data_IF_364473834873
#
_entry.id   IF_364473834873
#
_cell.length_a   1.000
_cell.length_b   1.000
_cell.length_c   1.000
_cell.angle_alpha   90.00
_cell.angle_beta   90.00
_cell.angle_gamma   90.00
#
_symmetry.space_group_name_H-M   'P 1'
#
loop_
_entity.id
_entity.type
_entity.pdbx_description
1 polymer ?
#
# COMPACT_ATOMS: atom_id res chain seq x y z
N UNK A 1 -10.98 -15.78 -27.50
CA UNK A 1 -10.42 -15.97 -26.32
C UNK A 1 -8.83 -15.57 -26.67
N UNK A 2 -8.24 -14.92 -25.75
CA UNK A 2 -6.60 -14.82 -25.57
C UNK A 2 -6.19 -16.47 -24.65
N UNK A 3 -5.01 -16.92 -25.42
CA UNK A 3 -4.09 -17.88 -24.34
C UNK A 3 -3.99 -18.25 -23.40
N UNK A 4 -4.54 -18.63 -22.63
CA UNK A 4 -4.09 -18.87 -20.86
C UNK A 4 -2.90 -18.61 -20.54
N UNK A 5 -2.64 -18.10 -19.58
CA UNK A 5 -1.47 -18.34 -19.19
C UNK A 5 -1.10 -18.57 -17.70
N UNK A 6 -0.02 -19.16 -17.51
CA UNK A 6 0.38 -19.79 -16.06
C UNK A 6 0.70 -18.71 -15.23
N UNK A 7 0.70 -17.95 -14.13
CA UNK A 7 1.25 -17.10 -13.78
C UNK A 7 1.92 -17.16 -12.08
N UNK A 8 3.06 -17.13 -11.95
CA UNK A 8 3.46 -17.10 -10.66
C UNK A 8 3.18 -16.08 -10.24
N UNK A 9 2.36 -15.93 -9.30
CA UNK A 9 2.87 -14.50 -8.20
C UNK A 9 3.74 -14.29 -6.97
N UNK A 10 4.03 -13.56 -6.36
CA UNK A 10 4.97 -13.80 -4.90
C UNK A 10 4.94 -12.60 -4.21
N UNK A 11 4.82 -13.07 -2.90
CA UNK A 11 3.48 -11.80 -2.45
C UNK A 11 4.56 -11.95 -1.13
N UNK A 12 4.70 -11.08 0.17
CA UNK A 12 4.75 -10.66 1.45
C UNK A 12 3.44 -10.55 2.51
N UNK A 13 2.47 -10.08 1.75
CA UNK A 13 1.18 -10.01 2.45
C UNK A 13 -0.21 -10.80 1.33
N UNK A 14 -0.75 -10.95 2.19
CA UNK A 14 -1.83 -12.25 1.32
C UNK A 14 -2.90 -12.93 2.50
N UNK A 15 -4.33 -12.59 2.27
CA UNK A 15 -5.42 -12.83 3.17
C UNK A 15 -5.28 -14.10 3.84
N UNK A 16 -5.60 -14.30 4.82
CA UNK A 16 -7.31 -13.93 5.06
C UNK A 16 -6.68 -12.34 6.31
N UNK A 17 -5.49 -12.56 7.01
CA UNK A 17 -5.12 -11.51 7.92
C UNK A 17 -3.94 -10.13 6.71
N UNK A 18 -4.45 -9.45 6.56
CA UNK A 18 -3.42 -8.40 5.62
C UNK A 18 -3.80 -7.40 5.68
N UNK A 19 -2.91 -6.49 5.31
CA UNK A 19 -2.82 -4.62 4.95
C UNK A 19 -4.03 -4.94 3.54
N UNK A 20 -4.10 -3.68 2.88
CA UNK A 20 -4.22 -2.77 1.69
C UNK A 20 -3.38 -3.85 1.00
N UNK A 21 -2.19 -3.79 0.66
CA UNK A 21 -1.50 -4.37 -0.57
C UNK A 21 -1.92 -5.60 -0.92
N UNK A 22 -2.04 -6.31 0.62
CA UNK A 22 -2.56 -8.17 0.20
C UNK A 22 -3.64 -8.55 -0.16
N UNK A 23 -4.81 -7.48 -0.06
CA UNK A 23 -5.85 -7.63 -0.66
C UNK A 23 -5.81 -6.84 -2.33
N UNK A 24 -5.19 -6.12 -2.44
CA UNK A 24 -4.73 -5.74 -3.51
C UNK A 24 -3.74 -7.17 -4.46
N UNK A 25 -2.82 -7.83 -3.91
CA UNK A 25 -2.10 -8.99 -4.72
C UNK A 25 -3.16 -10.05 -4.80
N UNK A 26 -4.65 -10.26 -3.87
CA UNK A 26 -5.56 -11.06 -3.64
C UNK A 26 -6.48 -10.90 -5.03
N UNK A 27 -6.79 -9.88 -5.20
CA UNK A 27 -7.63 -8.83 -6.30
C UNK A 27 -6.94 -9.21 -7.60
N UNK A 28 -5.94 -8.99 -8.24
CA UNK A 28 -5.43 -9.37 -9.16
C UNK A 28 -5.14 -11.29 -8.82
N UNK A 29 -4.74 -11.17 -8.20
CA UNK A 29 -5.08 -13.10 -8.40
C UNK A 29 -5.84 -13.79 -8.88
N UNK A 30 -6.74 -13.24 -8.46
CA UNK A 30 -8.61 -14.04 -7.98
C UNK A 30 -9.27 -12.69 -9.82
N UNK A 31 -8.66 -11.74 -9.90
CA UNK A 31 -9.13 -11.44 -11.54
C UNK A 31 -8.27 -11.78 -12.65
N UNK A 32 -7.14 -12.28 -12.40
CA UNK A 32 -6.02 -12.94 -13.38
C UNK A 32 -6.97 -14.60 -13.87
N UNK A 33 -7.11 -15.21 -12.41
CA UNK A 33 -7.94 -16.25 -12.55
C UNK A 33 -9.39 -16.16 -13.42
N UNK A 34 -10.09 -15.68 -13.02
CA UNK A 34 -11.47 -15.23 -13.38
C UNK A 34 -11.45 -15.16 -15.33
N UNK A 35 -10.72 -14.65 -15.45
CA UNK A 35 -9.95 -14.55 -17.10
C UNK A 35 -9.39 -15.66 -17.58
N UNK A 36 -9.22 -16.59 -16.96
CA UNK A 36 -8.92 -18.56 -17.38
C UNK A 36 -7.27 -18.63 -17.52
N UNK A 37 -6.64 -17.77 -16.57
CA UNK A 37 -5.61 -17.93 -16.27
C UNK A 37 -5.11 -18.51 -15.26
N UNK A 38 -4.43 -19.68 -15.34
CA UNK A 38 -3.37 -20.66 -14.47
C UNK A 38 -2.32 -19.46 -13.53
N UNK A 39 -3.03 -19.30 -11.99
CA UNK A 39 -2.62 -18.52 -11.34
C UNK A 39 -2.18 -19.02 -10.08
N UNK A 40 -0.81 -19.17 -9.34
CA UNK A 40 -0.47 -19.98 -8.45
C UNK A 40 0.25 -18.58 -7.32
N UNK A 41 0.41 -18.43 -6.36
CA UNK A 41 0.78 -17.42 -5.34
C UNK A 41 1.87 -18.20 -4.08
N UNK A 42 2.74 -17.82 -3.93
CA UNK A 42 4.12 -17.74 -3.27
C UNK A 42 4.12 -16.70 -2.54
N UNK A 43 3.73 -17.03 -1.23
CA UNK A 43 3.05 -15.94 0.38
C UNK A 43 4.46 -16.22 0.80
N UNK A 44 5.69 -15.21 1.09
CA UNK A 44 6.42 -15.26 2.45
C UNK A 44 5.99 -14.94 3.75
N UNK A 45 6.45 -15.86 4.45
CA UNK A 45 6.58 -16.26 6.32
C UNK A 45 7.96 -15.91 6.53
N UNK A 46 8.07 -14.84 7.51
CA UNK A 46 9.05 -14.79 8.59
C UNK A 46 8.89 -14.87 10.10
N UNK A 47 9.17 -16.03 10.50
CA UNK A 47 8.71 -16.03 12.46
C UNK A 47 9.29 -17.21 13.04
N UNK A 48 8.82 -17.48 13.54
CA UNK A 48 8.84 -18.72 14.55
C UNK A 48 8.32 -20.03 14.12
N UNK A 49 7.57 -20.03 12.97
CA UNK A 49 6.76 -21.32 12.61
C UNK A 49 7.88 -22.35 12.49
N UNK A 50 7.19 -22.85 11.80
CA UNK A 50 8.15 -24.55 10.81
C UNK A 50 8.50 -23.95 10.02
N UNK A 51 9.95 -24.03 9.43
CA UNK A 51 10.41 -23.36 8.35
C UNK A 51 10.30 -24.12 6.95
N UNK A 52 9.79 -23.69 5.83
CA UNK A 52 9.66 -24.47 4.59
C UNK A 52 8.42 -24.38 3.38
N UNK A 53 8.23 -24.93 2.55
CA UNK A 53 7.00 -24.11 2.02
C UNK A 53 5.62 -25.51 2.14
N UNK A 54 4.79 -24.65 2.85
CA UNK A 54 3.22 -25.28 3.06
C UNK A 54 2.25 -24.83 1.82
N UNK A 55 1.65 -25.70 1.57
CA UNK A 55 0.71 -25.77 0.30
C UNK A 55 -0.41 -25.59 0.87
N UNK A 56 -1.63 -24.56 0.61
CA UNK A 56 -3.11 -24.33 0.94
C UNK A 56 -3.74 -24.04 -0.12
N UNK A 57 -4.88 -23.66 0.18
CA UNK A 57 -5.95 -23.06 -1.03
C UNK A 57 -6.87 -22.04 -0.30
N UNK A 58 -7.07 -20.53 -1.30
CA UNK A 58 -7.60 -20.20 -0.61
C UNK A 58 -8.91 -19.40 -2.02
N UNK A 59 -10.03 -19.84 -2.03
CA UNK A 59 -10.98 -20.22 -2.88
C UNK A 59 -10.63 -21.27 -4.25
N UNK A 60 -10.16 -20.77 -5.16
CA UNK A 60 -9.93 -21.47 -6.62
C UNK A 60 -8.42 -21.36 -6.30
N UNK A 61 -7.66 -20.33 -5.63
CA UNK A 61 -6.12 -19.87 -5.87
C UNK A 61 -5.69 -21.22 -4.82
N UNK A 62 -4.06 -21.82 -5.62
CA UNK A 62 -3.20 -22.48 -4.94
C UNK A 62 -2.16 -21.41 -4.08
N UNK A 63 -2.21 -21.64 -2.96
CA UNK A 63 -1.51 -21.15 -2.23
C UNK A 63 -0.17 -21.47 -1.19
N UNK A 64 1.22 -21.30 -1.52
CA UNK A 64 2.22 -22.00 -1.08
C UNK A 64 2.60 -20.76 -0.28
N UNK A 65 2.55 -20.87 1.63
CA UNK A 65 3.16 -19.83 2.67
C UNK A 65 5.06 -20.63 2.40
N UNK A 66 5.76 -20.06 2.25
CA UNK A 66 7.21 -20.34 2.35
C UNK A 66 7.45 -19.84 4.15
N UNK A 67 7.90 -20.42 4.55
CA UNK A 67 8.24 -20.12 5.81
C UNK A 67 9.83 -20.11 6.15
N UNK A 68 9.92 -19.08 6.86
CA UNK A 68 11.75 -18.63 6.96
C UNK A 68 11.70 -17.93 8.50
N UNK A 69 12.48 -19.08 9.06
CA UNK A 69 12.68 -19.02 10.37
C UNK A 69 13.71 -18.00 10.64
N UNK A 70 13.03 -16.59 11.60
CA UNK A 70 13.83 -15.41 12.16
C UNK A 70 13.71 -15.30 13.75
N UNK A 71 14.78 -15.48 14.18
CA UNK A 71 14.86 -14.55 15.86
C UNK A 71 13.80 -13.39 15.82
N UNK A 72 13.64 -12.86 16.81
CA UNK A 72 12.97 -11.54 17.30
C UNK A 72 13.99 -10.77 18.03
N UNK A 73 15.14 -10.83 17.26
CA UNK A 73 16.42 -9.60 17.14
C UNK A 73 16.73 -8.47 16.75
N UNK A 74 16.33 -7.68 16.65
CA UNK A 74 15.64 -7.09 15.38
C UNK A 74 16.59 -5.80 14.45
N UNK A 75 18.16 -6.06 14.57
CA UNK A 75 19.24 -5.77 13.24
C UNK A 75 19.05 -7.37 12.94
N UNK A 76 19.25 -8.20 13.59
CA UNK A 76 19.76 -9.82 13.26
C UNK A 76 18.27 -10.39 11.95
N UNK A 77 17.23 -9.86 12.53
CA UNK A 77 15.97 -10.17 12.12
C UNK A 77 15.74 -9.72 10.55
N UNK A 78 16.33 -8.63 10.92
CA UNK A 78 16.31 -7.59 9.32
C UNK A 78 17.42 -8.07 8.42
N UNK A 79 18.34 -8.60 8.74
CA UNK A 79 19.57 -9.43 7.85
C UNK A 79 18.88 -10.43 7.39
N UNK A 80 18.35 -11.37 8.90
CA UNK A 80 17.78 -12.59 8.17
C UNK A 80 16.49 -12.41 7.37
N UNK A 81 15.62 -11.45 7.36
CA UNK A 81 15.10 -10.86 6.79
C UNK A 81 15.33 -10.40 4.93
N UNK A 82 16.35 -9.74 4.79
CA UNK A 82 16.51 -9.61 3.42
C UNK A 82 17.63 -10.52 2.74
N UNK A 83 19.38 -10.68 3.56
CA UNK A 83 20.31 -11.25 2.94
C UNK A 83 19.78 -13.10 2.59
N UNK A 84 19.70 -13.56 3.60
CA UNK A 84 19.33 -15.37 3.78
C UNK A 84 18.03 -15.50 2.78
N UNK A 85 16.81 -14.41 3.64
CA UNK A 85 15.75 -14.83 2.91
C UNK A 85 15.49 -14.92 1.37
N UNK A 86 16.64 -13.51 0.72
CA UNK A 86 16.33 -13.56 -0.57
C UNK A 86 17.50 -14.92 -1.55
N UNK A 87 18.24 -15.43 -0.66
CA UNK A 87 18.89 -16.74 -1.46
C UNK A 87 18.41 -17.60 -0.97
N UNK A 88 17.62 -18.29 -0.08
CA UNK A 88 16.84 -19.35 0.03
C UNK A 88 15.33 -19.38 -0.55
N UNK A 89 14.86 -18.47 -0.38
CA UNK A 89 13.80 -17.87 -1.60
C UNK A 89 13.99 -18.55 -2.85
N UNK A 90 15.11 -18.00 -3.87
CA UNK A 90 15.24 -17.58 -5.23
C UNK A 90 15.79 -18.94 -5.14
N UNK A 91 16.49 -20.06 -4.10
CA UNK A 91 16.45 -21.25 -4.74
C UNK A 91 15.51 -22.44 -4.53
N UNK A 92 14.43 -21.92 -3.99
CA UNK A 92 13.10 -22.60 -3.79
C UNK A 92 12.34 -22.19 -5.23
N UNK A 93 12.44 -20.93 -5.70
CA UNK A 93 11.50 -20.32 -7.17
C UNK A 93 11.87 -21.14 -7.98
N UNK A 94 13.31 -21.12 -7.83
CA UNK A 94 13.96 -21.52 -9.07
C UNK A 94 13.88 -23.06 -9.60
N UNK A 95 13.96 -24.03 -8.56
CA UNK A 95 13.67 -25.11 -8.09
C UNK A 95 12.43 -25.71 -8.88
N UNK A 96 11.69 -24.45 -8.11
CA UNK A 96 9.71 -24.85 -9.13
C UNK A 96 9.77 -24.25 -9.97
N UNK A 97 9.86 -23.59 -10.65
CA UNK A 97 10.05 -22.79 -11.84
C UNK A 97 10.50 -23.68 -12.90
N UNK A 98 11.84 -25.27 -12.33
CA UNK A 98 11.99 -25.98 -13.56
C UNK A 98 11.37 -27.07 -12.95
N UNK A 99 10.43 -27.00 -12.01
CA UNK A 99 9.73 -28.70 -12.16
C UNK A 99 7.94 -28.40 -12.93
N UNK A 100 7.80 -27.12 -12.43
CA UNK A 100 6.29 -26.65 -13.56
C UNK A 100 6.55 -25.34 -13.61
N UNK A 101 6.67 -25.36 -15.14
CA UNK A 101 6.79 -23.77 -16.27
C UNK A 101 5.83 -23.03 -16.04
N UNK A 102 6.34 -21.74 -15.98
CA UNK A 102 5.40 -20.39 -15.46
C UNK A 102 5.88 -19.61 -17.06
N UNK A 103 4.62 -19.01 -17.70
CA UNK A 103 5.00 -17.82 -18.49
C UNK A 103 4.99 -16.47 -17.69
N UNK A 104 5.14 -16.29 -16.87
CA UNK A 104 5.06 -15.18 -15.99
C UNK A 104 5.30 -15.48 -14.80
N UNK A 105 6.62 -14.81 -13.95
CA UNK A 105 6.86 -14.36 -12.92
C UNK A 105 6.41 -13.00 -12.34
N UNK A 106 5.25 -12.78 -11.55
CA UNK A 106 4.75 -11.38 -10.78
C UNK A 106 5.53 -11.23 -9.27
N UNK A 107 6.00 -10.49 -9.02
CA UNK A 107 6.92 -9.98 -7.57
C UNK A 107 5.70 -8.44 -7.27
N UNK A 108 5.47 -8.59 -6.27
CA UNK A 108 4.37 -8.15 -5.59
C UNK A 108 4.94 -6.82 -4.56
N UNK A 109 5.65 -7.44 -3.29
CA UNK A 109 6.51 -6.77 -2.68
C UNK A 109 7.91 -6.75 -2.39
N UNK A 110 8.81 -6.00 -1.42
CA UNK A 110 9.90 -5.87 -1.29
C UNK A 110 10.61 -7.49 -0.76
N UNK A 111 10.18 -7.55 -0.22
CA UNK A 111 10.83 -9.09 0.46
C UNK A 111 10.86 -10.39 -0.81
N UNK A 112 9.68 -10.06 -1.28
CA UNK A 112 9.58 -11.25 -2.70
C UNK A 112 10.15 -10.92 -4.64
N UNK A 113 10.40 -9.45 -4.03
CA UNK A 113 11.12 -9.12 -5.62
C UNK A 113 12.21 -9.47 -5.68
N UNK A 114 13.63 -9.23 -4.84
CA UNK A 114 14.91 -9.55 -5.50
C UNK A 114 14.75 -11.06 -5.66
N UNK A 115 14.33 -12.48 -4.50
CA UNK A 115 14.65 -13.20 -4.79
C UNK A 115 13.67 -14.27 -6.06
N UNK A 116 12.68 -13.79 -6.80
CA UNK A 116 11.91 -13.72 -7.88
C UNK A 116 12.43 -13.60 -8.76
N UNK A 117 12.85 -12.08 -9.19
CA UNK A 117 13.68 -11.13 -10.48
C UNK A 117 15.15 -12.54 -10.32
N UNK A 118 16.03 -13.02 -9.56
CA UNK A 118 16.86 -13.91 -9.54
C UNK A 118 16.39 -15.26 -9.80
N UNK A 119 15.03 -15.48 -9.00
CA UNK A 119 14.69 -17.06 -10.19
C UNK A 119 14.75 -16.99 -10.95
N UNK A 120 13.76 -16.15 -11.83
CA UNK A 120 12.82 -16.52 -13.35
C UNK A 120 14.40 -15.81 -14.20
N UNK A 121 14.95 -14.81 -13.69
CA UNK A 121 16.35 -14.70 -14.67
C UNK A 121 16.99 -15.81 -14.94
N UNK A 122 17.29 -16.84 -13.85
CA UNK A 122 18.10 -17.86 -14.05
C UNK A 122 17.76 -19.23 -14.73
N UNK A 123 16.09 -19.04 -14.83
CA UNK A 123 15.60 -19.77 -15.99
C UNK A 123 14.96 -19.45 -16.76
N UNK A 124 14.84 -18.33 -17.32
CA UNK A 124 15.15 -17.64 -18.60
C UNK A 124 12.85 -17.59 -18.28
N UNK A 125 12.62 -17.38 -17.88
CA UNK A 125 11.15 -17.01 -17.37
C UNK A 125 10.72 -15.40 -17.03
N UNK A 126 10.00 -14.90 -17.83
CA UNK A 126 10.01 -13.00 -17.93
C UNK A 126 9.04 -12.79 -16.27
N UNK A 127 9.42 -11.87 -15.93
CA UNK A 127 9.22 -11.09 -14.53
C UNK A 127 9.22 -9.66 -14.78
N UNK A 128 7.43 -9.72 -13.78
CA UNK A 128 7.00 -8.21 -13.91
C UNK A 128 7.67 -7.81 -12.13
N UNK A 129 7.70 -6.93 -11.74
CA UNK A 129 7.59 -6.51 -10.48
C UNK A 129 6.70 -5.32 -10.20
N UNK A 130 5.87 -5.52 -9.23
CA UNK A 130 4.89 -4.43 -9.18
C UNK A 130 5.50 -3.53 -7.55
N UNK A 131 6.18 -2.07 -7.67
CA UNK A 131 6.50 -1.02 -6.77
C UNK A 131 5.10 -0.50 -6.28
N UNK A 132 4.75 -0.61 -4.70
CA UNK A 132 4.07 -0.41 -4.11
C UNK A 132 4.61 0.81 -3.00
N UNK A 133 5.55 1.01 -2.09
CA UNK A 133 6.02 1.74 -1.67
C UNK A 133 7.32 2.13 -2.13
N UNK A 134 8.24 3.00 -1.11
CA UNK A 134 9.26 3.91 -1.84
C UNK A 134 10.22 2.86 -1.46
N UNK A 135 10.49 1.42 -1.06
CA UNK A 135 11.98 0.93 -1.07
C UNK A 135 12.68 0.83 -1.77
N UNK A 136 12.56 1.01 -3.13
CA UNK A 136 13.81 1.10 -3.98
C UNK A 136 14.45 1.82 -4.36
N UNK A 137 14.14 3.52 -3.91
CA UNK A 137 14.61 4.39 -3.36
C UNK A 137 14.78 5.06 -1.96
N UNK A 138 14.09 4.43 -1.07
CA UNK A 138 14.18 4.28 0.46
C UNK A 138 14.34 3.57 1.24
N UNK A 139 15.55 3.23 2.11
CA UNK A 139 15.53 2.55 2.89
C UNK A 139 14.78 1.82 3.76
N UNK A 140 14.09 2.58 4.56
CA UNK A 140 13.20 2.70 5.55
C UNK A 140 11.57 2.72 4.61
N UNK A 141 11.45 2.71 3.34
CA UNK A 141 10.33 3.00 2.41
C UNK A 141 9.23 4.37 2.81
N UNK A 142 9.60 5.10 3.76
CA UNK A 142 8.81 6.21 3.96
C UNK A 142 8.95 7.98 3.46
N UNK A 143 10.09 7.41 2.95
CA UNK A 143 10.64 8.98 2.68
C UNK A 143 10.95 10.13 3.35
N UNK A 144 11.07 9.48 5.31
CA UNK A 144 10.83 10.14 5.81
C UNK A 144 12.34 10.40 7.10
N UNK A 145 12.91 11.64 7.24
CA UNK A 145 14.36 10.88 7.56
C UNK A 145 13.82 11.56 9.25
N UNK A 146 13.03 12.49 9.40
CA UNK A 146 13.13 12.35 11.00
C UNK A 146 11.06 12.58 11.02
N UNK A 147 10.97 11.60 12.12
CA UNK A 147 9.33 11.41 12.06
C UNK A 147 8.63 12.47 13.02
N UNK A 148 9.00 13.08 14.13
CA UNK A 148 9.27 14.56 14.69
C UNK A 148 8.93 16.07 13.64
N UNK A 149 9.17 15.94 12.67
CA UNK A 149 8.71 16.97 11.69
C UNK A 149 8.14 16.43 10.30
N UNK A 150 7.77 17.58 9.47
CA UNK A 150 7.07 16.64 8.66
C UNK A 150 7.82 17.14 7.15
N UNK A 151 9.43 16.78 7.57
CA UNK A 151 10.70 17.11 6.68
C UNK A 151 10.56 15.71 5.84
N UNK A 152 10.15 15.57 4.34
CA UNK A 152 10.33 14.54 3.33
C UNK A 152 11.83 14.33 2.93
N UNK A 153 12.54 13.29 2.62
CA UNK A 153 13.86 13.35 2.54
C UNK A 153 13.43 13.55 0.71
N UNK A 154 14.78 14.52 0.66
CA UNK A 154 14.85 14.58 -0.73
C UNK A 154 15.82 13.65 -1.44
N UNK A 155 16.46 13.02 -1.14
CA UNK A 155 17.84 12.17 -1.28
C UNK A 155 17.95 11.23 -0.65
N UNK A 156 18.74 9.92 -0.71
CA UNK A 156 19.17 8.86 0.16
C UNK A 156 20.85 8.55 0.27
N UNK A 157 21.29 10.43 0.83
CA UNK A 157 22.38 10.15 0.52
C UNK A 157 22.87 10.05 1.72
N UNK A 158 24.80 9.47 1.79
CA UNK A 158 24.84 9.37 3.67
C UNK A 158 24.67 10.61 4.75
N UNK A 159 24.68 11.62 4.26
CA UNK A 159 24.13 12.78 5.38
C UNK A 159 22.66 12.43 5.41
N UNK A 160 21.93 12.42 4.86
CA UNK A 160 20.27 12.20 4.90
C UNK A 160 19.61 10.74 5.58
N UNK A 161 20.74 9.64 5.60
CA UNK A 161 21.03 8.33 6.22
C UNK A 161 21.17 8.84 7.28
N UNK A 162 22.29 9.77 7.74
CA UNK A 162 22.50 9.80 9.39
C UNK A 162 21.54 10.55 10.02
N UNK A 163 20.64 11.93 9.40
CA UNK A 163 19.61 12.28 9.58
C UNK A 163 18.44 11.21 9.68
N UNK A 164 17.86 10.29 9.14
CA UNK A 164 16.56 9.33 9.12
C UNK A 164 17.39 8.07 10.32
N UNK A 165 18.84 8.17 10.66
CA UNK A 165 19.13 6.82 11.48
C UNK A 165 18.66 7.75 13.16
N UNK A 166 19.56 8.44 13.12
CA UNK A 166 19.36 8.98 14.56
C UNK A 166 18.39 9.01 15.61
N UNK A 167 17.06 9.34 15.06
CA UNK A 167 15.69 9.80 15.80
C UNK A 167 15.23 8.11 15.73
N UNK A 168 15.72 7.58 14.66
CA UNK A 168 15.29 5.60 15.03
C UNK A 168 16.15 5.11 15.55
N UNK A 169 17.35 5.01 16.03
CA UNK A 169 17.89 4.83 16.77
C UNK A 169 17.82 4.79 18.35
N UNK A 170 17.63 6.55 18.83
CA UNK A 170 17.40 7.06 19.73
C UNK A 170 18.84 7.45 20.59
N UNK A 171 19.23 6.50 21.65
CA UNK A 171 20.57 7.09 22.25
C UNK A 171 21.40 6.32 22.07
N UNK A 172 21.22 5.50 21.12
CA UNK A 172 22.65 4.31 20.58
C UNK A 172 22.81 4.84 19.20
N UNK A 173 22.24 6.37 18.92
CA UNK A 173 22.84 7.01 17.30
C UNK A 173 24.01 6.60 16.86
N UNK A 174 24.99 7.15 17.46
CA UNK A 174 26.53 6.61 17.10
C UNK A 174 26.62 5.00 17.17
N UNK A 175 26.48 4.23 17.85
CA UNK A 175 26.86 2.63 17.46
C UNK A 175 26.18 2.29 16.15
N UNK A 176 25.10 2.81 15.79
CA UNK A 176 24.03 3.20 14.47
C UNK A 176 24.90 3.58 13.44
N UNK A 177 25.27 3.96 13.50
CA UNK A 177 26.32 4.90 12.48
C UNK A 177 27.04 3.54 11.30
N UNK A 178 27.63 2.12 11.53
CA UNK A 178 28.09 1.33 11.08
C UNK A 178 27.36 0.90 10.10
N UNK A 179 25.99 1.13 10.58
CA UNK A 179 24.50 -0.06 9.74
C UNK A 179 24.24 1.08 8.17
N UNK A 180 24.74 2.20 8.26
CA UNK A 180 24.55 3.37 7.22
C UNK A 180 25.52 2.76 5.66
N UNK A 181 26.78 2.18 5.73
CA UNK A 181 27.50 1.18 4.35
C UNK A 181 26.31 0.14 4.10
N UNK A 182 25.72 -0.41 5.56
CA UNK A 182 24.94 -1.59 4.88
C UNK A 182 23.60 -1.41 4.44
N UNK A 183 22.79 -0.32 4.78
CA UNK A 183 21.59 0.54 3.68
C UNK A 183 21.96 0.67 2.70
N UNK A 184 22.87 1.45 2.02
CA UNK A 184 23.17 1.49 1.67
C UNK A 184 23.97 0.27 -0.08
N UNK A 185 24.41 -0.41 0.49
CA UNK A 185 25.04 -1.67 0.03
C UNK A 185 23.52 -2.19 -0.39
N UNK A 186 22.06 -2.96 0.76
CA UNK A 186 21.07 -3.27 0.40
C UNK A 186 20.28 -2.33 -0.45
N UNK A 187 20.07 -1.03 -0.13
CA UNK A 187 19.34 -0.33 -1.64
C UNK A 187 20.17 -0.63 -3.07
N UNK A 188 21.51 -0.36 -3.21
CA UNK A 188 21.98 -0.61 -4.39
C UNK A 188 21.45 -1.80 -4.98
N UNK A 189 21.96 -3.31 -4.33
CA UNK A 189 21.23 -4.30 -4.16
C UNK A 189 19.89 -4.62 -4.83
N UNK A 190 19.05 -4.04 -4.65
CA UNK A 190 17.85 -3.90 -4.12
C UNK A 190 17.40 -3.10 -5.69
N UNK A 191 18.05 -1.48 -6.25
CA UNK A 191 18.13 -1.54 -7.37
C UNK A 191 18.57 -1.91 -8.68
N UNK A 192 19.90 -2.33 -8.42
CA UNK A 192 20.52 -2.99 -9.69
C UNK A 192 19.99 -4.53 -9.23
N UNK A 193 18.58 -5.17 -8.87
CA UNK A 193 18.20 -6.30 -9.01
C UNK A 193 16.69 -5.65 -9.58
N UNK A 194 16.33 -5.12 -9.21
CA UNK A 194 15.08 -4.62 -10.05
C UNK A 194 15.18 -4.02 -11.59
N UNK A 195 16.18 -3.44 -11.84
CA UNK A 195 16.76 -3.26 -13.07
C UNK A 195 16.96 -4.79 -13.96
N UNK A 196 16.63 -5.62 -13.22
CA UNK A 196 16.62 -6.78 -14.52
C UNK A 196 15.59 -7.61 -14.49
N UNK A 197 14.57 -6.88 -14.08
CA UNK A 197 12.94 -7.08 -14.32
C UNK A 197 13.04 -6.86 -15.79
N UNK A 198 12.23 -7.40 -16.48
CA UNK A 198 11.28 -7.04 -17.89
C UNK A 198 10.26 -6.11 -17.75
N UNK A 199 9.43 -5.69 -17.09
CA UNK A 199 8.88 -4.64 -16.86
C UNK A 199 8.70 -4.38 -15.28
N UNK A 200 8.08 -2.91 -15.00
CA UNK A 200 8.10 -2.36 -13.36
C UNK A 200 6.65 -1.85 -13.53
N UNK A 201 5.92 -2.39 -12.63
CA UNK A 201 4.56 -1.73 -12.67
C UNK A 201 4.57 -0.61 -10.95
N UNK A 202 4.53 1.01 -11.49
CA UNK A 202 4.81 1.74 -10.25
C UNK A 202 2.92 1.95 -10.24
N UNK A 203 2.50 1.57 -8.88
CA UNK A 203 1.43 1.74 -8.55
C UNK A 203 0.61 2.99 -8.37
N UNK A 204 1.19 4.21 -8.81
CA UNK A 204 1.02 5.69 -8.49
C UNK A 204 2.15 6.32 -9.47
N UNK A 205 1.47 7.45 -10.26
CA UNK A 205 2.39 8.29 -11.19
C UNK A 205 3.27 9.08 -9.96
N UNK A 206 3.09 9.27 -8.38
CA UNK A 206 4.00 9.81 -7.44
C UNK A 206 5.57 8.57 -7.78
N UNK A 207 5.00 6.93 -7.29
CA UNK A 207 5.47 6.38 -7.68
C UNK A 207 6.79 6.24 -8.51
N UNK A 208 6.23 6.67 -9.72
CA UNK A 208 6.91 6.41 -10.44
C UNK A 208 7.56 7.31 -11.10
N UNK A 209 7.29 8.87 -10.80
CA UNK A 209 8.58 9.62 -10.70
C UNK A 209 9.72 9.41 -9.63
N UNK A 210 9.27 8.95 -8.70
CA UNK A 210 10.76 8.74 -7.65
C UNK A 210 11.41 7.86 -7.68
N UNK A 211 10.78 6.82 -9.00
CA UNK A 211 11.62 5.74 -9.27
C UNK A 211 12.53 6.06 -10.89
N UNK A 212 11.99 7.22 -11.45
CA UNK A 212 12.59 8.11 -12.18
C UNK A 212 13.99 8.39 -11.78
N UNK A 213 13.06 9.68 -10.85
CA UNK A 213 14.23 10.95 -10.37
C UNK A 213 15.69 10.39 -9.75
N UNK A 214 15.24 9.17 -8.64
CA UNK A 214 16.02 8.56 -7.56
C UNK A 214 16.61 6.79 -7.89
N UNK A 215 16.57 6.72 -8.85
CA UNK A 215 16.36 5.45 -8.97
C UNK A 215 17.47 5.05 -10.59
N UNK A 216 18.97 5.79 -10.86
CA UNK A 216 19.04 6.21 -12.49
C UNK A 216 19.67 4.17 -13.42
N UNK A 217 19.54 3.67 -11.93
CA UNK A 217 19.94 2.48 -12.25
C UNK A 217 18.78 1.69 -13.41
N UNK A 218 17.39 2.43 -13.37
CA UNK A 218 15.78 1.81 -14.18
C UNK A 218 15.89 2.25 -15.08
N UNK A 219 16.54 2.92 -15.74
CA UNK A 219 16.58 4.05 -16.56
C UNK A 219 16.08 3.65 -18.24
N UNK A 220 16.92 2.27 -18.41
CA UNK A 220 16.73 0.89 -19.67
C UNK A 220 15.72 -0.02 -19.12
N UNK A 221 14.72 0.30 -18.03
CA UNK A 221 13.50 -0.88 -17.69
C UNK A 221 12.06 -0.45 -18.08
N UNK A 222 11.54 -0.98 -18.53
CA UNK A 222 10.13 -0.87 -19.04
C UNK A 222 9.10 0.02 -17.60
N UNK A 223 9.24 0.76 -17.76
CA UNK A 223 8.56 1.35 -16.15
C UNK A 223 7.07 1.68 -16.49
N UNK A 224 5.78 1.22 -16.21
CA UNK A 224 4.22 1.45 -16.82
C UNK A 224 3.31 1.96 -15.08
N UNK A 225 2.66 2.88 -15.20
CA UNK A 225 2.14 3.49 -13.98
C UNK A 225 0.39 2.61 -13.68
N UNK A 226 0.22 1.18 -13.13
CA UNK A 226 -0.98 0.57 -13.26
C UNK A 226 -1.18 0.70 -11.60
N UNK A 227 -2.44 1.26 -11.28
CA UNK A 227 -3.20 1.41 -10.18
C UNK A 227 -3.24 -0.12 -9.50
N UNK A 228 -3.52 -0.26 -8.23
CA UNK A 228 -3.99 -1.78 -7.34
C UNK A 228 -5.71 -1.95 -7.55
N UNK A 229 -5.47 -3.03 -8.48
CA UNK A 229 -6.44 -3.39 -8.21
C UNK A 229 -8.04 -3.25 -7.62
N UNK A 230 -9.34 -3.30 -7.48
CA UNK A 230 -10.26 -3.30 -6.57
C UNK A 230 -11.75 -3.98 -6.66
N UNK A 231 -11.96 -4.56 -6.11
CA UNK A 231 -13.55 -5.50 -6.31
C UNK A 231 -14.67 -4.20 -6.05
N UNK A 232 -14.74 -3.45 -7.24
CA UNK A 232 -16.33 -2.86 -7.27
C UNK A 232 -17.09 -3.24 -6.82
N UNK A 233 -17.49 -4.62 -7.12
CA UNK A 233 -18.74 -5.39 -7.00
C UNK A 233 -19.07 -5.41 -5.86
N UNK A 234 -18.17 -5.93 -5.09
CA UNK A 234 -18.45 -6.10 -3.51
C UNK A 234 -18.29 -4.64 -2.54
N UNK A 235 -18.01 -3.74 -3.33
CA UNK A 235 -17.96 -2.29 -2.57
C UNK A 235 -19.43 -1.30 -2.90
N UNK A 236 -19.73 -2.53 -4.37
CA UNK A 236 -21.49 -1.85 -4.81
C UNK A 236 -22.42 -2.67 -3.63
N UNK A 237 -22.13 -4.23 -3.58
CA UNK A 237 -22.52 -4.75 -2.40
C UNK A 237 -22.94 -4.56 -1.15
N UNK A 238 -21.51 -3.97 -0.47
CA UNK A 238 -21.48 -3.64 0.52
C UNK A 238 -22.77 -2.04 0.57
N UNK A 239 -22.00 -1.30 -0.34
CA UNK A 239 -22.96 0.20 -0.42
C UNK A 239 -23.64 -0.15 0.07
N UNK A 240 -24.90 -1.03 -0.89
CA UNK A 240 -26.35 -1.55 -0.93
C UNK A 240 -26.61 -1.72 0.03
N UNK A 241 -26.00 -2.96 1.00
CA UNK A 241 -26.16 -3.53 2.59
C UNK A 241 -26.25 -2.43 3.39
N UNK A 242 -25.15 -1.29 3.30
CA UNK A 242 -25.26 -0.55 4.03
C UNK A 242 -26.22 0.61 4.25
N UNK A 243 -26.55 0.87 2.94
CA UNK A 243 -27.42 1.89 2.30
C UNK A 243 -29.02 1.23 3.03
N UNK A 244 -29.11 -0.05 3.38
CA UNK A 244 -30.20 -0.74 4.11
C UNK A 244 -30.45 -0.82 5.33
N UNK A 245 -29.00 -0.61 6.03
CA UNK A 245 -28.36 -1.09 7.20
C UNK A 245 -29.01 -0.09 8.46
N UNK A 246 -29.62 0.09 9.61
CA UNK A 246 -29.36 1.32 10.86
C UNK A 246 -27.86 1.74 10.87
N UNK A 247 -27.75 3.00 10.60
CA UNK A 247 -26.86 3.47 11.03
C UNK A 247 -25.54 3.34 12.17
N UNK A 248 -25.17 3.45 12.21
CA UNK A 248 -23.76 2.68 13.35
C UNK A 248 -24.56 3.57 14.59
N UNK A 249 -24.08 5.16 14.15
CA UNK A 249 -24.33 5.78 15.30
C UNK A 249 -25.65 6.67 14.80
N UNK A 250 -26.31 7.65 15.53
CA UNK A 250 -27.00 8.80 14.80
C UNK A 250 -26.39 10.02 15.03
N UNK A 251 -26.72 10.58 13.88
CA UNK A 251 -26.53 12.33 13.46
C UNK A 251 -24.91 12.02 12.55
N UNK A 252 -24.32 13.50 12.55
CA UNK A 252 -23.19 13.74 12.09
C UNK A 252 -21.63 12.49 12.03
N UNK A 253 -20.91 12.29 11.89
CA UNK A 253 -19.46 11.98 12.37
C UNK A 253 -18.51 12.06 11.17
N UNK A 254 -17.06 12.31 12.16
CA UNK A 254 -15.90 12.39 11.20
C UNK A 254 -15.18 10.69 11.17
N UNK A 255 -14.94 10.16 10.05
CA UNK A 255 -14.68 8.97 10.09
C UNK A 255 -12.58 9.31 9.93
N UNK A 256 -12.01 8.48 10.68
CA UNK A 256 -10.65 8.38 10.10
C UNK A 256 -10.37 6.61 9.67
N UNK A 257 -9.71 6.56 9.32
CA UNK A 257 -9.54 4.73 8.96
C UNK A 257 -7.99 4.72 8.45
N UNK A 258 -7.36 3.79 9.27
CA UNK A 258 -6.24 3.44 9.12
C UNK A 258 -5.34 3.32 10.16
N UNK A 259 -3.78 3.16 9.92
CA UNK A 259 -2.99 2.74 11.07
C UNK A 259 -2.65 4.10 11.97
N UNK A 260 -2.60 3.84 12.83
CA UNK A 260 -2.41 4.76 13.82
C UNK A 260 -1.04 4.94 14.53
N UNK A 261 -0.27 5.63 13.06
CA UNK A 261 1.49 6.13 13.31
C UNK A 261 1.42 7.36 12.72
N UNK A 262 2.62 8.03 12.92
CA UNK A 262 3.31 9.57 13.09
C UNK A 262 2.76 10.02 11.79
N UNK A 263 3.21 9.01 10.33
CA UNK A 263 3.40 9.66 9.42
C UNK A 263 1.65 9.51 8.65
N UNK A 264 1.19 8.94 9.37
CA UNK A 264 -0.35 8.83 8.80
C UNK A 264 -0.86 10.01 9.33
N UNK A 265 -0.32 10.85 9.97
CA UNK A 265 -1.18 12.42 10.36
C UNK A 265 -2.28 12.42 11.91
N UNK A 266 -2.08 11.61 12.29
CA UNK A 266 -3.49 11.41 13.07
C UNK A 266 -3.04 12.01 14.03
N UNK A 267 -1.57 12.26 14.54
CA UNK A 267 -1.62 13.34 15.52
C UNK A 267 -2.35 15.01 15.61
N UNK A 268 -2.21 15.32 14.15
CA UNK A 268 -2.64 16.73 13.42
C UNK A 268 -4.20 16.49 13.12
N UNK A 269 -4.91 15.79 13.37
CA UNK A 269 -6.39 15.40 13.16
C UNK A 269 -7.05 16.14 13.94
N UNK A 270 -6.83 16.25 15.68
CA UNK A 270 -7.00 16.47 16.58
C UNK A 270 -7.30 18.26 16.41
N UNK A 271 -6.20 18.84 16.07
CA UNK A 271 -5.83 20.23 16.34
C UNK A 271 -6.39 20.49 14.93
N UNK A 272 -6.67 20.05 13.35
CA UNK A 272 -8.05 20.47 12.40
C UNK A 272 -9.00 20.17 12.62
N UNK A 273 -9.65 19.38 14.15
CA UNK A 273 -10.83 19.21 13.92
C UNK A 273 -11.39 20.54 15.17
N UNK A 274 -10.32 20.98 15.93
CA UNK A 274 -10.36 21.91 16.68
C UNK A 274 -10.71 23.40 15.68
N UNK A 275 -9.96 23.82 14.81
CA UNK A 275 -9.60 24.78 14.33
C UNK A 275 -11.04 24.82 13.01
N UNK A 276 -11.10 23.85 12.89
CA UNK A 276 -12.65 23.56 11.87
C UNK A 276 -13.91 23.91 12.34
N UNK A 277 -13.45 23.52 13.72
CA UNK A 277 -15.46 23.90 14.57
C UNK A 277 -15.86 22.81 14.81
N UNK A 278 -15.37 21.11 14.35
CA UNK A 278 -16.33 20.39 14.34
C UNK A 278 -16.47 19.79 15.81
N UNK A 279 -17.49 19.40 15.94
CA UNK A 279 -18.33 18.95 17.44
C UNK A 279 -18.53 17.60 17.22
N UNK A 280 -18.60 17.36 16.06
CA UNK A 280 -19.52 15.44 16.02
C UNK A 280 -18.43 14.61 16.34
N UNK A 281 -18.98 13.38 16.54
CA UNK A 281 -18.15 12.17 17.41
C UNK A 281 -17.28 12.08 15.99
N UNK A 282 -15.71 11.68 16.44
CA UNK A 282 -14.42 11.37 15.87
C UNK A 282 -14.62 9.78 15.56
N UNK A 283 -14.62 9.22 15.02
CA UNK A 283 -14.44 7.60 14.78
C UNK A 283 -13.37 7.21 14.26
N UNK A 284 -12.41 6.48 14.86
CA UNK A 284 -11.12 6.15 14.07
C UNK A 284 -11.22 4.72 14.50
N UNK A 285 -10.67 4.18 13.40
CA UNK A 285 -11.08 2.41 12.96
C UNK A 285 -9.23 2.40 12.45
N UNK A 286 -8.69 1.42 13.13
CA UNK A 286 -7.26 1.10 13.18
C UNK A 286 -6.65 0.71 14.71
N UNK A 287 -5.19 0.26 14.16
CA UNK A 287 -4.53 0.46 15.42
C UNK A 287 -2.83 0.62 14.62
N UNK A 288 -1.81 1.02 16.14
CA UNK A 288 -0.91 1.65 15.72
C UNK A 288 -0.35 1.96 17.30
N UNK A 289 0.97 2.47 16.95
CA UNK A 289 1.56 3.01 18.14
C UNK A 289 1.06 4.39 18.39
N UNK A 290 0.59 5.02 17.73
CA UNK A 290 -0.44 6.13 18.73
C UNK A 290 -1.74 5.46 19.13
N UNK A 291 -2.52 4.61 19.33
CA UNK A 291 -3.54 4.50 19.89
C UNK A 291 -3.50 4.20 20.99
N UNK A 292 -4.42 4.66 22.08
CA UNK A 292 -4.76 4.72 23.19
C UNK A 292 -4.36 6.42 23.63
N UNK A 293 -3.09 6.68 22.84
CA UNK A 293 -2.68 8.44 23.29
C UNK A 293 -3.39 9.23 22.56
N UNK A 294 -3.74 8.87 20.82
CA UNK A 294 -4.81 9.92 20.29
C UNK A 294 -5.91 10.15 21.29
N UNK A 295 -6.82 9.21 21.70
CA UNK A 295 -8.30 9.19 22.45
C UNK A 295 -7.82 9.63 24.06
N UNK A 296 -6.86 9.83 24.54
CA UNK A 296 -6.52 10.71 25.57
C UNK A 296 -6.28 12.12 25.73
N UNK A 297 -5.56 12.23 24.30
CA UNK A 297 -5.44 13.69 23.80
C UNK A 297 -6.86 14.35 23.42
N UNK A 298 -7.64 13.88 22.86
CA UNK A 298 -9.44 14.42 22.37
C UNK A 298 -9.77 14.19 23.61
N UNK A 299 -10.10 13.35 24.81
CA UNK A 299 -10.40 14.13 25.98
C UNK A 299 -10.04 15.24 27.18
N UNK A 300 -8.79 15.21 26.56
CA UNK A 300 -8.27 16.80 27.27
C UNK A 300 -8.59 17.71 26.54
N UNK A 301 -8.90 17.95 25.17
CA UNK A 301 -9.16 18.70 24.35
C UNK A 301 -10.78 19.16 24.49
N UNK A 302 -11.79 17.93 24.83
CA UNK A 302 -13.22 17.91 24.84
C UNK A 302 -13.77 17.08 23.76
N UNK A 303 -13.48 17.13 23.16
CA UNK A 303 -13.43 15.91 21.48
C UNK A 303 -13.94 14.48 21.80
N UNK A 304 -15.63 13.93 21.27
CA UNK A 304 -15.79 13.06 21.34
C UNK A 304 -15.05 12.28 20.27
N UNK A 305 -14.04 11.09 20.46
CA UNK A 305 -13.24 10.71 19.41
C UNK A 305 -13.30 9.08 20.20
N UNK A 306 -13.78 7.93 19.69
CA UNK A 306 -14.07 6.40 19.41
C UNK A 306 -12.81 5.99 18.84
N UNK A 307 -12.03 4.89 19.64
CA UNK A 307 -10.99 4.57 18.93
C UNK A 307 -11.66 2.79 18.56
N UNK A 308 -12.34 2.54 17.99
CA UNK A 308 -12.73 0.75 17.51
C UNK A 308 -11.99 -0.17 17.26
N UNK A 309 -10.43 0.11 17.41
CA UNK A 309 -9.25 -0.56 16.97
C UNK A 309 -9.31 -1.41 15.38
N UNK A 310 -8.99 -2.25 15.31
CA UNK A 310 -8.93 -2.88 13.81
C UNK A 310 -10.55 -3.96 13.98
N UNK A 311 -11.43 -3.19 12.58
CA UNK A 311 -12.13 -4.23 12.15
C UNK A 311 -12.24 -5.18 10.86
N UNK A 312 -12.97 -5.79 10.66
CA UNK A 312 -13.31 -6.55 9.61
C UNK A 312 -13.36 -5.87 8.14
N UNK A 313 -12.98 -6.17 7.08
CA UNK A 313 -13.65 -5.37 5.86
C UNK A 313 -14.46 -5.00 5.69
N UNK A 314 -16.06 -5.47 5.73
CA UNK A 314 -17.32 -5.44 5.85
C UNK A 314 -17.31 -4.25 6.80
N UNK A 315 -17.12 -4.75 7.52
CA UNK A 315 -17.45 -3.84 9.18
C UNK A 315 -16.80 -1.66 8.93
N UNK A 316 -15.53 -1.82 8.55
CA UNK A 316 -14.83 -0.78 7.83
C UNK A 316 -15.82 0.08 6.69
N UNK A 317 -16.40 -0.96 5.61
CA UNK A 317 -17.17 -0.34 4.51
C UNK A 317 -18.47 0.34 5.47
N UNK A 318 -18.93 -0.10 6.42
CA UNK A 318 -20.51 0.25 6.83
C UNK A 318 -20.10 1.36 7.34
N UNK A 319 -19.67 1.27 8.64
CA UNK A 319 -18.66 2.97 9.03
C UNK A 319 -18.42 3.58 8.02
N UNK A 320 -17.51 3.41 7.28
CA UNK A 320 -17.04 4.52 5.88
C UNK A 320 -18.76 5.15 5.04
N UNK A 321 -19.57 4.02 4.67
CA UNK A 321 -20.58 4.38 3.66
C UNK A 321 -21.36 5.66 4.92
N UNK A 322 -21.83 5.54 5.95
CA UNK A 322 -22.59 6.30 7.16
C UNK A 322 -21.62 7.80 7.34
N UNK A 323 -20.45 7.54 7.04
CA UNK A 323 -19.44 8.84 7.63
C UNK A 323 -19.65 10.18 7.38
N UNK A 324 -19.80 11.23 7.63
CA UNK A 324 -20.34 12.75 7.01
C UNK A 324 -19.15 12.82 6.17
N UNK A 325 -18.03 12.47 6.51
CA UNK A 325 -16.82 12.68 5.38
C UNK A 325 -16.02 11.96 6.07
N UNK A 326 -14.68 11.32 5.20
CA UNK A 326 -13.71 10.78 5.67
C UNK A 326 -12.23 12.32 5.54
N UNK A 327 -11.72 12.28 7.07
CA UNK A 327 -10.43 13.19 7.14
C UNK A 327 -9.27 11.86 7.20
N UNK A 328 -8.49 12.12 5.92
CA UNK A 328 -6.87 11.64 5.51
C UNK A 328 -5.94 12.70 5.91
N UNK A 329 -5.26 12.55 7.22
CA UNK A 329 -3.98 13.79 7.70
C UNK A 329 -2.74 12.92 7.12
N UNK A 330 -2.77 11.99 6.44
CA UNK A 330 -1.61 11.53 5.84
C UNK A 330 -0.24 12.43 5.24
N UNK A 331 0.42 12.68 6.19
CA UNK A 331 1.63 13.67 5.46
C UNK A 331 2.52 13.02 4.87
N UNK A 332 3.29 12.04 5.31
CA UNK A 332 4.23 10.90 4.65
C UNK A 332 3.67 9.97 3.59
N UNK A 333 4.61 10.19 2.63
CA UNK A 333 3.99 10.11 0.83
C UNK A 333 3.40 8.79 0.72
N UNK A 334 1.80 9.00 0.60
CA UNK A 334 1.45 7.74 -0.01
C UNK A 334 1.71 7.22 -1.58
N UNK A 335 1.94 5.94 -1.18
CA UNK A 335 1.92 5.15 -2.49
C UNK A 335 0.78 4.87 -3.57
N UNK A 336 -0.03 4.69 -2.71
CA UNK A 336 -1.41 4.40 -3.17
C UNK A 336 -3.05 4.03 -2.11
N UNK A 337 -3.17 5.18 -1.50
CA UNK A 337 -3.72 4.95 -0.62
C UNK A 337 -5.49 3.81 -0.60
N UNK A 338 -5.39 2.43 -0.51
CA UNK A 338 -6.77 1.26 -1.07
C UNK A 338 -8.07 2.79 0.14
N UNK A 339 -8.14 3.06 0.97
CA UNK A 339 -9.05 3.74 2.22
C UNK A 339 -9.54 5.01 1.25
N UNK A 340 -8.55 5.64 0.44
CA UNK A 340 -9.08 6.51 -0.24
C UNK A 340 -9.99 6.25 -1.05
N UNK A 341 -9.51 5.13 -1.84
CA UNK A 341 -10.47 4.03 -3.18
C UNK A 341 -12.08 3.98 -2.25
N UNK A 342 -11.85 2.90 -1.53
CA UNK A 342 -12.91 2.57 -0.52
C UNK A 342 -14.18 3.36 -0.16
N UNK A 343 -13.92 4.52 0.07
CA UNK A 343 -14.17 5.38 1.06
C UNK A 343 -15.00 6.24 -0.39
N UNK A 344 -14.48 6.82 -1.50
CA UNK A 344 -14.81 7.27 -3.01
C UNK A 344 -15.68 6.04 -3.69
N UNK A 345 -15.46 4.76 -3.41
CA UNK A 345 -16.40 3.80 -4.24
C UNK A 345 -17.83 3.94 -3.47
N UNK A 346 -17.39 3.92 -1.78
CA UNK A 346 -18.42 3.99 -1.30
C UNK A 346 -19.08 5.76 -1.32
N UNK A 347 -18.87 6.73 -2.30
CA UNK A 347 -19.59 7.87 -2.21
C UNK A 347 -19.12 8.68 -0.86
N UNK A 348 -18.37 8.66 0.18
CA UNK A 348 -18.05 9.33 1.05
C UNK A 348 -17.23 10.46 0.52
N UNK A 349 -17.79 11.69 0.84
CA UNK A 349 -16.72 12.86 1.02
C UNK A 349 -15.27 12.60 1.28
N UNK A 350 -14.25 12.83 1.05
CA UNK A 350 -12.77 13.06 1.20
C UNK A 350 -12.22 14.22 1.66
N UNK A 351 -11.66 14.53 2.70
CA UNK A 351 -10.59 15.89 2.89
C UNK A 351 -8.95 15.08 3.26
N UNK A 352 -8.55 15.22 2.59
CA UNK A 352 -6.90 14.50 2.47
C UNK A 352 -5.67 15.68 2.29
N UNK A 353 -4.83 14.95 2.75
CA UNK A 353 -3.54 16.03 2.82
C UNK A 353 -2.97 15.29 1.08
N UNK A 354 -2.30 16.41 0.97
CA UNK A 354 -2.07 16.03 -0.77
C UNK A 354 -0.83 15.53 -0.89
N UNK A 355 0.03 14.32 -0.85
CA UNK A 355 1.08 13.62 -0.36
C UNK A 355 0.76 12.56 -1.29
N UNK A 356 2.43 12.31 -2.26
CA UNK A 356 2.63 11.17 -2.81
C UNK A 356 1.47 10.89 -3.98
N UNK A 357 0.75 9.86 -3.92
CA UNK A 357 0.05 9.18 -4.69
C UNK A 357 -1.90 9.62 -4.29
N UNK A 358 -1.93 10.50 -3.75
CA UNK A 358 -3.03 10.62 -3.14
C UNK A 358 -3.55 11.74 -4.20
N UNK A 359 -3.31 12.23 -4.82
CA UNK A 359 -3.42 13.11 -6.04
C UNK A 359 -4.02 12.04 -7.29
N UNK A 360 -3.76 10.78 -7.37
CA UNK A 360 -4.11 9.71 -8.51
C UNK A 360 -5.66 9.59 -7.86
N UNK A 361 -5.92 9.48 -6.81
CA UNK A 361 -7.33 8.94 -6.69
C UNK A 361 -7.73 10.34 -5.90
N UNK A 362 -7.89 10.93 -5.15
CA UNK A 362 -8.34 12.26 -5.35
C UNK A 362 -8.05 13.63 -6.49
N UNK A 363 -9.62 14.04 -6.73
CA UNK A 363 -9.00 14.92 -8.06
C UNK A 363 -9.50 16.13 -7.17
N UNK A 364 -8.72 17.92 -6.99
CA UNK A 364 -8.89 18.59 -6.35
C UNK A 364 -9.96 19.50 -6.64
N UNK A 365 -11.34 19.59 -5.84
CA UNK A 365 -12.48 20.23 -5.78
C UNK A 365 -13.20 19.63 -6.96
N UNK A 366 -12.92 18.41 -7.31
CA UNK A 366 -13.83 17.59 -8.28
C UNK A 366 -14.29 16.24 -7.23
N UNK A 367 -13.28 15.44 -6.86
CA UNK A 367 -14.27 14.29 -6.07
C UNK A 367 -12.98 14.47 -5.06
N UNK A 368 -12.96 14.81 -4.44
CA UNK A 368 -12.38 15.38 -2.90
C UNK A 368 -11.80 16.61 -2.57
N UNK A 369 -11.27 17.22 -1.44
CA UNK A 369 -10.50 18.39 -1.02
C UNK A 369 -9.25 18.09 -1.04
N UNK A 370 -8.20 18.81 -1.58
CA UNK A 370 -6.90 18.08 -1.13
C UNK A 370 -6.08 19.28 -0.46
N UNK A 371 -5.56 19.26 0.26
CA UNK A 371 -4.82 20.53 1.20
C UNK A 371 -3.34 20.44 1.46
N UNK A 372 -2.84 20.93 1.19
CA UNK A 372 -1.29 21.15 0.63
C UNK A 372 -0.80 21.07 2.59
N UNK A 373 -1.26 21.73 3.77
CA UNK A 373 -0.90 22.10 4.92
C UNK A 373 -1.94 21.93 5.65
N UNK A 374 -1.84 21.88 6.99
CA UNK A 374 -2.36 21.85 8.18
C UNK A 374 -3.77 22.87 7.84
N UNK A 375 -2.99 23.92 7.53
CA UNK A 375 -4.08 24.86 7.83
C UNK A 375 -4.99 25.24 7.41
N UNK A 376 -5.02 24.57 5.86
CA UNK A 376 -5.73 24.13 4.44
C UNK A 376 -6.90 22.63 4.79
N UNK A 377 -5.80 21.84 5.36
CA UNK A 377 -6.59 20.34 5.89
C UNK A 377 -7.67 21.28 6.61
N UNK A 378 -7.35 21.71 7.91
CA UNK A 378 -8.47 22.49 8.88
C UNK A 378 -9.73 23.28 8.27
N UNK A 379 -9.34 23.96 6.98
CA UNK A 379 -10.36 24.78 6.32
C UNK A 379 -11.09 23.60 5.36
N UNK A 380 -10.55 22.86 4.73
CA UNK A 380 -11.20 21.87 3.88
C UNK A 380 -12.44 21.36 4.85
N UNK A 381 -11.94 20.82 5.73
CA UNK A 381 -12.75 19.84 6.83
C UNK A 381 -13.84 21.00 7.47
N UNK A 382 -13.65 22.16 7.69
CA UNK A 382 -14.64 23.11 7.94
C UNK A 382 -15.77 23.13 6.46
N UNK A 383 -15.38 23.22 5.64
CA UNK A 383 -15.78 23.26 4.32
C UNK A 383 -16.74 22.13 4.26
N UNK A 384 -16.61 21.07 4.11
CA UNK A 384 -17.17 19.70 4.28
C UNK A 384 -18.31 19.53 5.66
N UNK A 385 -17.81 20.48 6.35
CA UNK A 385 -18.76 20.21 7.53
C UNK A 385 -19.63 20.59 7.44
N UNK A 386 -19.64 22.41 7.00
CA UNK A 386 -20.80 22.96 6.67
C UNK A 386 -21.40 23.19 5.38
N UNK A 387 -21.11 22.34 4.50
CA UNK A 387 -21.65 22.41 2.94
C UNK A 387 -22.16 20.81 2.37
N UNK A 388 -23.24 20.88 2.90
CA UNK A 388 -24.19 19.56 2.04
C UNK A 388 -23.80 19.11 0.97
N UNK A 389 -24.39 20.28 -0.10
CA UNK A 389 -24.65 20.08 -1.18
C UNK A 389 -23.06 19.86 -1.82
N UNK A 390 -21.89 20.24 -1.26
CA UNK A 390 -20.66 20.25 -1.60
C UNK A 390 -20.30 18.66 -1.19
N UNK A 391 -20.44 17.92 0.08
CA UNK A 391 -20.40 16.70 0.27
C UNK A 391 -21.02 15.72 -0.51
N UNK A 392 -22.11 16.12 -1.49
CA UNK A 392 -23.15 15.09 -1.91
C UNK A 392 -22.14 15.00 -3.41
N UNK A 393 -22.11 16.41 -4.24
CA UNK A 393 -21.33 16.56 -5.33
C UNK A 393 -20.11 15.80 -5.19
N UNK A 394 -19.19 16.03 -4.28
CA UNK A 394 -18.01 15.46 -4.09
C UNK A 394 -17.77 14.15 -4.27
N UNK A 395 -18.76 13.70 -3.27
CA UNK A 395 -19.05 11.80 -2.79
C UNK A 395 -19.31 11.61 -4.42
N UNK A 396 -20.31 11.79 -4.57
CA UNK A 396 -21.01 11.19 -6.17
C UNK A 396 -20.27 11.48 -7.20
N UNK A 397 -19.37 12.39 -7.88
CA UNK A 397 -18.22 11.99 -8.33
C UNK A 397 -17.12 11.57 -8.52
N UNK A 398 -16.84 11.47 -7.25
CA UNK A 398 -15.66 10.16 -6.62
C UNK A 398 -16.14 8.78 -6.56
N UNK A 399 -17.52 8.67 -6.40
CA UNK A 399 -18.01 7.13 -6.68
C UNK A 399 -17.64 6.97 -7.91
N UNK A 400 -18.01 7.75 -9.29
CA UNK A 400 -18.39 7.53 -10.68
C UNK A 400 -16.76 7.40 -10.82
N UNK A 401 -15.59 8.62 -10.77
CA UNK A 401 -14.60 8.04 -11.03
C UNK A 401 -13.74 7.22 -10.75
N UNK A 402 -13.54 6.50 -9.69
CA UNK A 402 -12.84 5.32 -9.36
C UNK A 402 -13.26 4.18 -9.50
N UNK A 403 -14.93 4.22 -9.98
CA UNK A 403 -15.68 2.92 -10.93
C UNK A 403 -14.89 2.50 -12.03
N UNK A 404 -14.42 3.92 -12.73
CA UNK A 404 -13.67 3.24 -14.58
C UNK A 404 -12.58 3.12 -14.04
N UNK A 405 -11.58 3.82 -13.08
CA UNK A 405 -9.85 4.06 -12.87
C UNK A 405 -9.38 2.69 -12.26
N UNK A 406 -10.20 2.32 -11.01
CA UNK A 406 -9.56 1.01 -10.17
C UNK A 406 -10.40 -0.11 -10.14
N UNK A 407 -11.43 -0.41 -11.15
CA UNK A 407 -11.83 -1.74 -11.11
C UNK A 407 -11.07 -2.55 -11.17
N UNK A 408 -11.29 -4.21 -10.75
CA UNK A 408 -10.36 -5.13 -10.92
C UNK A 408 -10.19 -5.78 -12.33
N UNK A 409 -11.78 -5.27 -12.88
CA UNK A 409 -11.85 -5.91 -14.44
C UNK A 409 -10.60 -5.12 -14.91
N UNK A 410 -10.83 -3.83 -15.36
CA UNK A 410 -10.37 -3.04 -16.28
C UNK A 410 -8.28 -2.77 -15.35
N UNK A 411 -8.34 -2.97 -14.84
CA UNK A 411 -7.01 -2.81 -13.58
C UNK A 411 -5.87 -4.31 -13.98
N UNK A 412 -6.62 -5.54 -14.35
CA UNK A 412 -6.18 -6.83 -14.29
C UNK A 412 -5.89 -7.13 -15.77
N UNK A 413 -6.65 -6.52 -16.84
CA UNK A 413 -6.36 -6.66 -18.17
C UNK A 413 -5.10 -5.59 -17.85
N UNK A 414 -5.06 -4.67 -17.88
CA UNK A 414 -3.58 -3.53 -18.37
C UNK A 414 -3.04 -4.57 -18.11
N UNK A 415 -2.39 -4.98 -16.97
CA UNK A 415 -1.70 -6.01 -16.14
C UNK A 415 -1.28 -7.13 -17.37
N UNK A 416 -2.50 -8.10 -17.64
CA UNK A 416 -2.39 -8.67 -18.49
C UNK A 416 -1.78 -8.53 -19.87
N UNK A 417 -2.35 -7.02 -20.64
CA UNK A 417 -1.70 -6.83 -21.19
C UNK A 417 0.26 -6.78 -21.43
N UNK A 418 0.81 -6.10 -19.90
CA UNK A 418 2.25 -6.39 -19.73
C UNK A 418 2.76 -7.79 -19.91
N UNK A 419 1.99 -8.63 -19.74
CA UNK A 419 2.47 -9.85 -20.09
C UNK A 419 2.54 -10.46 -20.89
N UNK A 420 1.54 -9.98 -21.47
CA UNK A 420 1.65 -10.12 -23.30
C UNK A 420 2.82 -10.03 -24.06
N UNK A 421 2.70 -8.32 -23.71
CA UNK A 421 3.79 -7.56 -24.36
C UNK A 421 5.35 -8.19 -24.52
N UNK A 422 5.53 -9.14 -22.95
CA UNK A 422 6.84 -9.43 -22.78
C UNK A 422 6.89 -11.11 -23.70
N UNK A 423 5.88 -11.90 -23.88
CA UNK A 423 5.59 -12.69 -24.29
C UNK A 423 5.77 -12.61 -25.60
N UNK A 424 5.42 -11.80 -26.49
CA UNK A 424 5.45 -11.68 -27.88
C UNK A 424 7.08 -11.64 -28.66
N UNK A 425 7.65 -12.46 -29.22
CA UNK A 425 9.72 -12.44 -29.77
C UNK A 425 9.19 -10.56 -30.02
N UNK A 426 10.32 -9.88 -29.79
CA UNK A 426 10.61 -9.23 -30.67
C UNK A 426 11.09 -9.01 -31.83
N UNK A 427 10.66 -8.80 -32.73
CA UNK A 427 10.85 -8.78 -34.37
C UNK A 427 12.42 -7.99 -34.01
N UNK A 428 13.78 -9.23 -34.51
CA UNK A 428 14.87 -8.66 -34.79
C UNK A 428 14.98 -7.99 -35.81
#
# INVERSE_FOLDING_TARGET
>A
MSVPLRVLITTDSFPPICGGSGWSTWELARGLAARGHHVEVVKVEAGLGEPGAHESRLESLRVTTYRQKAPNVPVLRNMIKNERLWADLAGYLKRRLQQAPMDIVHAQHVMTTVPSIRAANAVGVPVVATVRDYWPVCYWSDLIYDPSVHDLCPECTVANMTKCVRPRAGGASIAAWPVIPYMRANLRTKRRTLARADAIIAVSSAIARDLEARAPELDATELVTIPNPIDMKALDDAYTRATAAPRPIEGPYLLYAGKLAVNKGVQYLLDAIVQAGITWPVIVIGDGPLAGSLEADAKRRGIDLRELGWLGREEVWTWMRHATMLAFPSYGPESLSRVLIEAAALGVPIAAMDTGGTRDIVQPGVTGLLSANPEEFSRDLARLAHDERLRAALGAAARADVHVRFAATSVVERVEQVYRGLLIPSAA
#
